data_IF_437201574527
#
_entry.id   IF_437201574527
#
_cell.length_a   1.000
_cell.length_b   1.000
_cell.length_c   1.000
_cell.angle_alpha   90.00
_cell.angle_beta   90.00
_cell.angle_gamma   90.00
#
_symmetry.space_group_name_H-M   'P 1'
#
loop_
_entity.id
_entity.type
_entity.pdbx_description
1 polymer ?
#
# COMPACT_ATOMS: atom_id res chain seq x y z
N UNK A 1 17.97 -8.48 5.14
CA UNK A 1 18.70 -9.94 6.28
C UNK A 1 17.70 -10.80 7.03
N UNK A 2 16.71 -10.57 7.25
CA UNK A 2 15.63 -11.54 7.97
C UNK A 2 14.70 -12.47 6.84
N UNK A 3 14.82 -11.72 5.99
CA UNK A 3 13.74 -13.13 4.96
C UNK A 3 13.98 -14.18 4.79
N UNK A 4 15.67 -14.74 4.87
CA UNK A 4 16.12 -16.04 5.28
C UNK A 4 15.27 -16.82 6.57
N UNK A 5 14.97 -15.78 7.48
CA UNK A 5 14.38 -16.40 9.10
C UNK A 5 13.12 -16.62 9.14
N UNK A 6 12.39 -15.59 8.07
CA UNK A 6 10.86 -15.52 7.88
C UNK A 6 10.66 -16.62 6.84
N UNK A 7 11.31 -17.17 5.79
CA UNK A 7 11.06 -18.14 4.89
C UNK A 7 11.56 -19.60 5.50
N UNK A 8 12.49 -19.46 7.05
CA UNK A 8 12.39 -20.52 7.57
C UNK A 8 11.43 -20.88 8.08
N UNK A 9 11.10 -20.01 9.31
CA UNK A 9 9.58 -19.88 10.07
C UNK A 9 8.15 -20.26 9.64
N UNK A 10 8.37 -19.62 8.24
CA UNK A 10 7.06 -20.76 7.25
C UNK A 10 7.14 -21.32 6.69
N UNK A 11 8.28 -21.90 6.36
CA UNK A 11 8.75 -23.14 6.09
C UNK A 11 8.26 -24.26 7.42
N UNK A 12 8.57 -24.32 8.84
CA UNK A 12 8.14 -24.88 9.98
C UNK A 12 7.21 -24.52 9.88
N UNK A 13 5.68 -23.60 9.52
CA UNK A 13 4.56 -23.39 10.03
C UNK A 13 3.88 -24.31 8.25
N UNK A 14 4.29 -24.46 7.13
CA UNK A 14 3.82 -25.62 6.53
C UNK A 14 3.55 -26.84 6.66
N UNK A 15 5.25 -27.38 7.47
CA UNK A 15 5.33 -28.71 7.76
C UNK A 15 4.87 -28.74 8.93
N UNK A 16 4.61 -28.36 9.77
CA UNK A 16 3.32 -28.05 11.11
C UNK A 16 2.01 -28.43 10.66
N UNK A 17 1.62 -27.78 9.55
CA UNK A 17 0.45 -28.06 8.96
C UNK A 17 0.37 -29.18 8.08
N UNK A 18 1.31 -29.67 7.26
CA UNK A 18 1.19 -30.92 6.59
C UNK A 18 1.22 -32.37 7.41
N UNK A 19 2.02 -31.90 8.27
CA UNK A 19 2.18 -32.89 9.56
C UNK A 19 0.68 -32.93 10.47
N UNK A 20 0.13 -31.85 10.70
CA UNK A 20 -1.30 -31.74 11.33
C UNK A 20 -1.89 -32.50 10.88
N UNK A 21 -2.53 -32.21 8.71
CA UNK A 21 -3.50 -33.24 7.85
C UNK A 21 -3.13 -34.66 8.14
N UNK A 22 -1.72 -35.31 7.82
CA UNK A 22 -1.08 -36.46 7.69
C UNK A 22 -1.73 -37.12 8.72
N UNK A 23 -1.71 -36.69 10.27
CA UNK A 23 -2.06 -37.41 11.30
C UNK A 23 -3.81 -37.29 11.97
N UNK A 24 -3.95 -36.23 11.45
CA UNK A 24 -5.74 -35.82 11.24
C UNK A 24 -5.55 -35.20 13.01
N UNK A 25 -4.77 -34.70 13.06
CA UNK A 25 -4.61 -34.13 14.37
C UNK A 25 -5.33 -32.41 14.16
N UNK A 26 -6.45 -32.15 14.45
CA UNK A 26 -6.50 -30.52 14.35
C UNK A 26 -6.15 -29.61 15.01
N UNK A 27 -5.76 -29.75 16.15
CA UNK A 27 -5.07 -29.14 17.23
C UNK A 27 -3.47 -29.13 16.68
N UNK A 28 -2.81 -29.35 15.88
CA UNK A 28 -1.62 -28.86 15.09
C UNK A 28 -1.81 -28.63 14.15
N UNK A 29 -2.97 -28.69 13.24
CA UNK A 29 -2.60 -27.68 12.34
C UNK A 29 -3.76 -26.05 12.61
N UNK A 30 -4.38 -26.20 13.46
CA UNK A 30 -4.72 -24.78 14.24
C UNK A 30 -3.54 -23.84 15.27
N UNK A 31 -2.53 -24.67 15.67
CA UNK A 31 -1.38 -24.16 16.01
C UNK A 31 -0.04 -24.10 15.22
N UNK A 32 -0.19 -24.87 13.87
CA UNK A 32 0.86 -24.32 12.87
C UNK A 32 0.27 -22.89 11.89
N UNK A 33 -1.19 -22.82 11.81
CA UNK A 33 -1.82 -21.40 11.46
C UNK A 33 -1.95 -20.55 12.24
N UNK A 34 -1.54 -20.98 13.63
CA UNK A 34 -1.68 -19.70 14.88
C UNK A 34 -0.52 -18.96 14.79
N UNK A 35 0.80 -20.08 14.58
CA UNK A 35 2.31 -19.86 14.40
C UNK A 35 2.51 -18.27 13.35
N UNK A 36 2.08 -19.21 11.71
CA UNK A 36 2.11 -18.48 10.81
C UNK A 36 1.24 -16.99 10.57
N UNK A 37 0.82 -16.86 11.41
CA UNK A 37 -0.39 -15.96 11.89
C UNK A 37 0.73 -14.96 13.03
N UNK A 38 0.81 -15.39 13.83
CA UNK A 38 2.09 -14.48 14.87
C UNK A 38 3.14 -14.43 14.25
N UNK A 39 3.54 -14.96 13.24
CA UNK A 39 4.91 -14.92 12.61
C UNK A 39 5.10 -13.72 11.71
N UNK A 40 3.79 -13.34 10.72
CA UNK A 40 3.62 -12.60 9.49
C UNK A 40 2.95 -11.06 10.69
N UNK A 41 2.90 -11.32 11.82
CA UNK A 41 2.24 -10.05 12.61
C UNK A 41 3.46 -9.29 13.00
N UNK A 42 4.32 -10.22 13.86
CA UNK A 42 5.18 -10.03 14.54
C UNK A 42 6.27 -9.39 13.76
N UNK A 43 6.62 -9.87 12.39
CA UNK A 43 7.26 -9.66 11.64
C UNK A 43 6.99 -7.80 10.63
N UNK A 44 5.66 -7.96 10.75
CA UNK A 44 5.29 -6.45 10.22
C UNK A 44 5.19 -5.61 11.19
N UNK A 45 4.89 -6.12 12.64
CA UNK A 45 5.57 -4.75 14.08
C UNK A 45 6.88 -4.19 13.80
N UNK A 46 7.61 -5.82 13.84
CA UNK A 46 9.07 -5.01 14.07
C UNK A 46 9.59 -4.35 12.57
N UNK A 47 9.06 -4.38 11.66
CA UNK A 47 9.41 -3.48 10.76
C UNK A 47 8.79 -2.08 10.78
N UNK A 48 7.54 -1.67 11.17
CA UNK A 48 6.75 -0.65 11.45
C UNK A 48 8.00 0.22 12.59
N UNK A 49 7.93 -0.65 13.50
CA UNK A 49 8.39 -0.47 15.01
C UNK A 49 9.84 0.33 14.74
N UNK A 50 10.66 -0.48 14.13
CA UNK A 50 12.02 -0.20 13.55
C UNK A 50 12.13 0.93 12.80
N UNK A 51 10.95 1.41 11.51
CA UNK A 51 11.16 2.85 11.38
C UNK A 51 10.78 3.46 12.13
N UNK A 52 9.59 3.42 12.68
CA UNK A 52 9.33 4.34 13.43
C UNK A 52 10.60 5.00 14.26
N UNK A 53 11.72 4.02 15.21
CA UNK A 53 12.45 4.33 15.89
C UNK A 53 13.74 5.26 15.42
N UNK A 54 13.75 4.90 14.11
CA UNK A 54 14.53 5.09 12.69
C UNK A 54 14.33 6.45 12.99
N UNK A 55 13.20 6.93 12.63
CA UNK A 55 12.69 8.74 12.35
C UNK A 55 12.81 9.04 13.78
N UNK A 56 12.26 8.71 14.93
CA UNK A 56 12.68 8.83 15.98
C UNK A 56 13.78 9.85 16.67
N UNK A 57 14.68 8.83 16.07
CA UNK A 57 16.33 8.92 16.48
C UNK A 57 17.16 10.23 15.24
N UNK A 58 16.09 10.27 14.32
CA UNK A 58 16.34 11.31 13.66
C UNK A 58 16.05 13.01 13.99
N UNK A 59 14.93 13.06 14.60
CA UNK A 59 14.41 14.42 15.03
C UNK A 59 12.78 14.07 14.25
N UNK A 60 13.10 13.43 13.23
CA UNK A 60 11.84 13.13 12.44
C UNK A 60 10.83 12.50 12.86
N UNK A 61 10.37 12.44 13.98
CA UNK A 61 8.95 11.57 14.51
C UNK A 61 7.61 11.91 14.46
N UNK A 62 7.44 13.08 14.43
CA UNK A 62 6.09 14.24 13.66
C UNK A 62 6.20 14.09 12.17
N UNK A 63 7.20 13.62 11.17
CA UNK A 63 6.90 13.50 9.93
C UNK A 63 6.41 11.91 9.33
N UNK A 64 7.40 11.19 10.33
CA UNK A 64 6.41 9.97 10.58
C UNK A 64 5.00 9.60 10.27
N UNK A 65 4.48 9.96 11.07
CA UNK A 65 2.96 9.91 11.40
C UNK A 65 2.15 10.66 10.36
N UNK A 66 3.05 12.02 10.02
CA UNK A 66 2.33 12.71 9.14
C UNK A 66 2.72 11.79 7.44
N UNK A 67 3.48 11.00 7.21
CA UNK A 67 3.40 10.06 6.07
C UNK A 67 2.78 9.23 6.45
N UNK A 68 2.39 8.55 7.22
CA UNK A 68 1.08 7.41 7.65
C UNK A 68 -0.32 7.90 7.66
N UNK A 69 -0.52 9.50 7.85
CA UNK A 69 -1.87 10.16 7.91
C UNK A 69 -1.82 10.23 6.19
N UNK A 70 -1.14 10.48 5.75
CA UNK A 70 -1.01 11.03 4.32
C UNK A 70 -1.60 10.05 3.41
N UNK A 71 -1.01 8.80 3.33
CA UNK A 71 -1.44 7.45 3.08
C UNK A 71 -2.21 6.88 3.18
N UNK A 72 -2.95 7.18 4.62
CA UNK A 72 -4.42 6.27 4.86
C UNK A 72 -5.96 7.62 4.03
N UNK A 73 -4.88 8.90 4.24
CA UNK A 73 -6.16 10.09 3.51
C UNK A 73 -6.19 9.70 2.04
N UNK A 74 -4.88 9.38 1.46
CA UNK A 74 -4.80 9.56 0.05
C UNK A 74 -5.63 7.70 -0.49
N UNK A 75 -5.63 6.91 0.46
CA UNK A 75 -5.63 5.40 0.47
C UNK A 75 -8.09 6.03 0.15
N UNK A 76 -8.32 6.69 1.20
CA UNK A 76 -9.38 6.73 1.80
C UNK A 76 -10.14 7.77 0.56
N UNK A 77 -9.46 8.40 0.11
CA UNK A 77 -9.88 9.39 -0.98
C UNK A 77 -9.92 8.36 -2.43
N UNK A 78 -8.76 7.62 -2.99
CA UNK A 78 -8.60 6.99 -3.42
C UNK A 78 -10.10 5.49 -3.63
N UNK A 79 -10.61 5.12 -2.21
CA UNK A 79 -11.15 4.26 -2.30
C UNK A 79 -12.84 5.13 -2.83
N UNK A 80 -12.75 5.99 -2.12
CA UNK A 80 -14.01 7.14 -2.63
C UNK A 80 -14.50 7.13 -3.61
N UNK A 81 -13.40 8.18 -4.51
CA UNK A 81 -13.45 8.14 -5.90
C UNK A 81 -13.83 6.99 -6.60
N UNK A 82 -12.84 5.58 -6.24
CA UNK A 82 -13.21 4.00 -7.05
C UNK A 82 -14.72 4.00 -6.87
N UNK A 83 -15.40 4.09 -5.61
CA UNK A 83 -16.29 3.78 -5.35
C UNK A 83 -17.47 4.65 -6.37
N UNK A 84 -17.17 6.26 -6.08
CA UNK A 84 -18.23 6.70 -7.05
C UNK A 84 -18.01 6.55 -8.26
N UNK A 85 -16.96 6.55 -9.11
CA UNK A 85 -16.83 6.33 -10.19
C UNK A 85 -17.65 4.88 -10.87
N UNK A 86 -16.87 4.12 -10.33
CA UNK A 86 -17.69 3.19 -10.68
C UNK A 86 -19.31 2.65 -10.55
N UNK A 87 -19.70 3.27 -9.44
CA UNK A 87 -21.18 3.53 -9.40
C UNK A 87 -21.63 4.19 -10.20
N UNK A 88 -20.80 5.45 -10.95
CA UNK A 88 -21.59 6.21 -11.84
C UNK A 88 -21.68 5.46 -13.39
N UNK A 89 -20.41 5.03 -13.69
CA UNK A 89 -20.24 4.03 -14.75
C UNK A 89 -21.97 2.84 -14.32
N UNK A 90 -22.13 2.12 -13.45
CA UNK A 90 -23.08 1.18 -13.62
C UNK A 90 -24.43 1.92 -12.92
N UNK A 91 -24.50 2.57 -12.77
CA UNK A 91 -25.66 3.07 -12.31
C UNK A 91 -26.89 2.97 -13.80
N UNK A 92 -26.49 3.53 -15.15
CA UNK A 92 -27.11 3.44 -16.36
C UNK A 92 -27.60 1.95 -16.76
N UNK A 93 -26.90 0.64 -15.89
CA UNK A 93 -27.31 -0.51 -16.26
C UNK A 93 -28.72 -1.24 -15.53
N UNK A 94 -29.20 -2.30 -16.38
CA UNK A 94 -30.69 -2.49 -15.39
C UNK A 94 -30.96 -3.17 -14.31
N UNK A 95 -31.27 -3.05 -13.56
CA UNK A 95 -31.37 -3.84 -12.34
C UNK A 95 -31.33 -4.64 -11.96
N UNK A 96 -31.60 -5.60 -12.95
CA UNK A 96 -31.73 -7.21 -12.83
C UNK A 96 -30.73 -8.15 -12.10
N UNK A 97 -29.78 -7.62 -11.95
CA UNK A 97 -28.42 -7.98 -11.56
C UNK A 97 -27.67 -7.24 -10.05
N UNK A 98 -28.37 -6.49 -9.35
CA UNK A 98 -28.26 -5.58 -7.90
C UNK A 98 -26.67 -7.10 -7.66
N UNK A 99 -27.10 -8.17 -7.34
CA UNK A 99 -25.61 -8.51 -6.94
C UNK A 99 -24.15 -8.69 -7.41
N UNK A 100 -24.23 -8.49 -9.07
CA UNK A 100 -23.48 -7.97 -10.15
C UNK A 100 -22.97 -7.00 -10.25
N UNK A 101 -23.54 -5.60 -9.76
CA UNK A 101 -23.03 -4.37 -9.81
C UNK A 101 -22.27 -4.26 -8.39
N UNK A 102 -22.62 -5.27 -7.20
CA UNK A 102 -21.56 -5.00 -6.36
C UNK A 102 -20.09 -5.17 -6.46
N UNK A 103 -20.00 -6.09 -6.80
CA UNK A 103 -18.14 -7.04 -7.11
C UNK A 103 -17.47 -6.17 -8.02
N UNK A 104 -18.00 -5.13 -9.26
CA UNK A 104 -17.21 -3.84 -9.79
C UNK A 104 -16.87 -3.24 -8.91
N UNK A 105 -17.91 -2.45 -8.32
CA UNK A 105 -17.91 -0.99 -7.34
C UNK A 105 -16.60 -1.36 -6.58
N UNK A 106 -17.02 -2.55 -5.49
CA UNK A 106 -15.82 -3.06 -5.07
C UNK A 106 -14.72 -3.15 -5.11
N UNK A 107 -14.24 -3.77 -6.38
CA UNK A 107 -13.29 -3.85 -6.96
C UNK A 107 -12.43 -2.44 -7.79
N UNK A 108 -13.76 -1.34 -8.20
CA UNK A 108 -12.80 -0.15 -8.27
C UNK A 108 -12.74 0.52 -7.03
N UNK A 109 -13.24 0.27 -6.02
CA UNK A 109 -12.51 0.60 -4.72
C UNK A 109 -11.49 0.66 -3.91
N UNK A 110 -11.50 -1.02 -4.35
CA UNK A 110 -9.88 -1.00 -4.06
C UNK A 110 -9.06 -0.84 -4.63
N UNK A 111 -8.71 -0.96 -6.54
CA UNK A 111 -8.19 -0.26 -6.93
C UNK A 111 -7.52 0.84 -6.97
N UNK A 112 -8.48 1.83 -6.62
CA UNK A 112 -8.53 2.94 -6.61
C UNK A 112 -7.89 3.38 -5.38
N UNK A 113 -8.31 2.70 -4.46
CA UNK A 113 -7.89 3.00 -3.13
C UNK A 113 -5.63 2.58 -2.90
N UNK A 114 -5.65 1.62 -3.33
CA UNK A 114 -4.34 1.02 -3.81
C UNK A 114 -3.59 2.47 -4.87
N UNK A 115 -3.77 2.83 -5.69
CA UNK A 115 -3.10 3.58 -6.40
C UNK A 115 -3.23 5.15 -5.70
N UNK A 116 -4.04 5.24 -4.74
CA UNK A 116 -4.31 6.55 -3.58
C UNK A 116 -2.68 6.43 -2.40
N UNK A 117 -2.94 4.77 -2.59
CA UNK A 117 -1.61 4.59 -1.60
C UNK A 117 -0.62 4.18 -1.82
N UNK A 118 0.00 4.35 -3.12
CA UNK A 118 0.90 4.16 -3.63
C UNK A 118 1.63 5.34 -4.21
N UNK A 119 0.58 6.21 -4.93
CA UNK A 119 0.92 7.28 -5.18
C UNK A 119 1.18 8.66 -4.97
N UNK A 120 0.70 8.69 -3.55
CA UNK A 120 0.60 9.71 -2.43
C UNK A 120 1.77 10.78 -2.31
N UNK A 121 2.88 10.43 -2.53
CA UNK A 121 3.90 10.90 -2.41
C UNK A 121 4.60 11.51 -4.28
N UNK A 122 4.34 11.03 -4.95
CA UNK A 122 3.74 11.50 -6.09
C UNK A 122 3.07 13.05 -6.59
N UNK A 123 2.02 12.85 -6.14
CA UNK A 123 0.65 13.91 -5.88
C UNK A 123 1.16 14.65 -4.81
N UNK A 124 1.76 14.32 -4.01
CA UNK A 124 2.41 15.77 -2.80
C UNK A 124 3.41 16.43 -3.80
N UNK A 125 4.15 15.73 -3.74
CA UNK A 125 5.85 16.14 -4.94
C UNK A 125 5.11 17.22 -5.57
N UNK A 126 4.12 17.34 -6.83
CA UNK A 126 3.39 17.80 -7.85
C UNK A 126 2.79 19.25 -7.16
N UNK A 127 2.05 18.99 -6.01
CA UNK A 127 1.37 19.97 -5.59
C UNK A 127 1.88 20.55 -5.25
N UNK A 128 2.90 20.46 -4.29
CA UNK A 128 3.75 21.37 -3.29
C UNK A 128 4.89 21.21 -3.34
N UNK A 129 5.76 21.04 -4.99
CA UNK A 129 6.90 21.73 -4.89
C UNK A 129 7.32 22.61 -4.76
N UNK A 130 8.34 23.17 -4.82
CA UNK A 130 9.36 23.88 -4.22
C UNK A 130 10.11 24.05 -5.52
N UNK A 131 11.29 25.55 -6.09
CA UNK A 131 11.82 26.16 -6.95
C UNK A 131 13.30 25.08 -6.30
N UNK A 132 14.32 24.69 -7.14
CA UNK A 132 15.32 23.67 -6.49
C UNK A 132 16.74 25.74 -6.38
N UNK A 133 16.27 26.33 -7.91
CA UNK A 133 17.14 27.54 -8.39
C UNK A 133 18.64 27.16 -9.00
N UNK A 134 18.43 26.27 -9.52
CA UNK A 134 19.19 25.88 -10.50
C UNK A 134 18.45 25.17 -11.65
N UNK A 135 19.10 26.36 -12.98
CA UNK A 135 18.33 25.97 -14.24
C UNK A 135 19.44 25.18 -14.77
N UNK A 136 18.88 23.95 -15.43
CA UNK A 136 19.59 22.76 -16.04
C UNK A 136 19.89 23.94 -18.13
N UNK A 137 20.95 23.40 -18.24
CA UNK A 137 21.61 24.03 -19.79
C UNK A 137 21.11 23.69 -21.09
N UNK A 138 20.19 22.31 -21.33
CA UNK A 138 19.67 21.92 -22.40
C UNK A 138 18.50 22.56 -22.36
N UNK A 139 17.36 21.93 -21.87
CA UNK A 139 16.02 22.92 -22.11
C UNK A 139 15.25 24.30 -21.01
N UNK A 140 16.50 24.75 -20.13
CA UNK A 140 16.73 25.90 -19.20
C UNK A 140 15.26 25.15 -18.34
N UNK A 141 15.20 24.35 -17.97
CA UNK A 141 14.23 24.18 -16.77
C UNK A 141 15.09 24.04 -15.61
N UNK A 142 13.95 24.23 -14.67
CA UNK A 142 14.56 24.72 -13.09
C UNK A 142 14.52 22.76 -12.77
N UNK A 143 15.71 22.39 -11.54
CA UNK A 143 15.84 21.09 -11.40
C UNK A 143 14.92 20.48 -10.85
N UNK A 144 13.72 20.99 -10.50
CA UNK A 144 12.98 21.57 -8.89
C UNK A 144 11.36 20.68 -10.12
N UNK A 145 12.08 21.15 -11.63
CA UNK A 145 10.98 20.48 -12.45
C UNK A 145 10.89 19.04 -12.68
N UNK A 146 12.14 18.16 -12.60
CA UNK A 146 12.10 16.73 -12.64
C UNK A 146 12.22 16.39 -11.54
N UNK A 147 12.44 16.56 -9.99
CA UNK A 147 12.05 15.80 -9.11
C UNK A 147 10.74 16.07 -8.44
N UNK A 148 9.83 17.32 -9.11
CA UNK A 148 8.48 17.36 -8.71
C UNK A 148 7.40 16.99 -9.66
N UNK A 149 7.62 17.73 -10.76
CA UNK A 149 6.43 17.82 -11.78
C UNK A 149 6.66 16.59 -12.79
N UNK A 150 7.95 16.60 -13.18
CA UNK A 150 7.78 15.84 -14.37
C UNK A 150 7.67 14.12 -14.20
N UNK A 151 7.82 13.36 -12.44
CA UNK A 151 7.60 12.01 -12.56
C UNK A 151 5.67 11.76 -13.13
N UNK A 152 5.33 12.84 -12.24
CA UNK A 152 3.36 13.10 -12.38
C UNK A 152 2.95 13.24 -14.29
N UNK A 153 3.55 14.31 -14.94
CA UNK A 153 3.17 14.43 -16.39
C UNK A 153 3.67 12.84 -16.74
N UNK A 154 4.46 12.45 -16.52
CA UNK A 154 5.07 11.50 -17.56
C UNK A 154 3.94 10.15 -17.47
N UNK A 155 3.64 9.69 -15.88
CA UNK A 155 2.30 8.87 -15.87
C UNK A 155 1.00 9.40 -16.60
N UNK A 156 1.24 10.95 -16.55
CA UNK A 156 -0.23 11.32 -17.67
C UNK A 156 -0.30 11.66 -19.31
N UNK A 157 0.90 11.58 -19.58
CA UNK A 157 0.90 11.29 -21.28
C UNK A 157 1.84 10.38 -21.48
N UNK A 158 2.28 9.10 -20.65
CA UNK A 158 2.44 7.44 -21.11
C UNK A 158 2.06 6.69 -20.57
#
# INVERSE_FOLDING_TARGET
MYNVIILLLLGVTALLILLGITKQRKAIIAGGIGFGIFTILFFSFLSFWGDYLWFENLGYGTRFWAEILYKLGFLAVGLVLGLLITALIIYPLPAQLKISKLWPIGIGGVISASLGWNQWEMILKFLFQKNAGVTEPIFSNDAGFYMFSLPFLDHLYY
#
